data_IF_006582518061
#
_entry.id   IF_006582518061
#
_cell.length_a   1.000
_cell.length_b   1.000
_cell.length_c   1.000
_cell.angle_alpha   90.00
_cell.angle_beta   90.00
_cell.angle_gamma   90.00
#
_symmetry.space_group_name_H-M   'P 1'
#
loop_
_entity.id
_entity.type
_entity.pdbx_description
1 polymer ?
#
# COMPACT_ATOMS: atom_id res chain seq x y z
N UNK A 1 3.89 -1.76 -15.10
CA UNK A 1 4.76 -1.01 -13.57
C UNK A 1 6.31 -1.99 -13.56
N UNK A 2 7.52 -1.40 -14.11
CA UNK A 2 8.39 -2.76 -13.87
C UNK A 2 8.74 -2.83 -12.67
N UNK A 3 9.73 -3.41 -12.33
CA UNK A 3 10.22 -4.07 -10.67
C UNK A 3 10.60 -2.22 -9.76
N UNK A 4 11.38 -1.75 -10.75
CA UNK A 4 12.01 -0.46 -10.18
C UNK A 4 10.71 0.59 -9.86
N UNK A 5 9.87 0.51 -10.63
CA UNK A 5 9.19 2.04 -9.93
C UNK A 5 7.63 0.98 -8.87
N UNK A 6 8.24 0.19 -8.72
CA UNK A 6 7.50 -0.89 -7.95
C UNK A 6 8.26 -0.66 -6.30
N UNK A 7 9.31 -0.60 -6.08
CA UNK A 7 10.07 -0.21 -5.41
C UNK A 7 10.43 1.15 -5.05
N UNK A 8 10.39 1.59 -5.76
CA UNK A 8 10.09 3.36 -5.64
C UNK A 8 8.88 3.72 -5.32
N UNK A 9 7.69 3.31 -5.44
CA UNK A 9 6.33 3.19 -5.30
C UNK A 9 6.82 2.83 -3.86
N UNK A 10 7.02 1.83 -3.04
CA UNK A 10 6.88 1.59 -2.11
C UNK A 10 7.69 2.12 -0.28
N UNK A 11 8.99 2.63 -1.36
CA UNK A 11 9.65 3.73 -0.45
C UNK A 11 8.99 4.94 -0.31
N UNK A 12 8.42 5.38 -0.86
CA UNK A 12 7.57 6.56 -1.19
C UNK A 12 6.69 6.66 -0.39
N UNK A 13 5.62 5.40 -0.31
CA UNK A 13 4.51 5.03 0.51
C UNK A 13 4.56 4.75 1.68
N UNK A 14 5.98 3.96 2.33
CA UNK A 14 6.29 4.05 3.15
C UNK A 14 6.52 5.25 3.97
N UNK A 15 7.71 6.06 3.49
CA UNK A 15 7.47 7.39 4.07
C UNK A 15 6.64 8.10 4.33
N UNK A 16 5.44 8.53 3.23
CA UNK A 16 4.14 8.64 3.68
C UNK A 16 3.44 8.45 4.41
N UNK A 17 3.35 7.19 4.19
CA UNK A 17 2.52 6.78 5.41
C UNK A 17 3.04 6.34 7.13
N UNK A 18 4.63 6.40 7.40
CA UNK A 18 5.16 6.81 8.38
C UNK A 18 5.03 7.96 8.66
N UNK A 19 5.57 8.79 8.12
CA UNK A 19 5.39 10.66 8.36
C UNK A 19 3.71 10.57 9.18
N UNK A 20 2.53 10.15 8.37
CA UNK A 20 1.49 10.35 8.47
C UNK A 20 1.06 9.95 9.81
N UNK A 21 1.45 8.66 10.41
CA UNK A 21 1.31 8.19 11.54
C UNK A 21 2.04 8.98 12.73
N UNK A 22 3.37 9.51 12.55
CA UNK A 22 4.48 9.82 13.58
C UNK A 22 3.63 11.11 13.98
N UNK A 23 3.23 12.32 12.89
CA UNK A 23 2.38 13.35 12.94
C UNK A 23 1.13 13.34 13.68
N UNK A 24 0.70 12.34 13.38
CA UNK A 24 -0.77 12.57 14.00
C UNK A 24 -0.61 12.02 15.20
N UNK A 25 0.17 10.71 15.84
CA UNK A 25 0.27 10.76 17.16
C UNK A 25 0.99 11.62 17.73
N UNK A 26 1.45 12.57 16.86
CA UNK A 26 2.34 13.72 17.97
C UNK A 26 4.08 13.13 18.23
N UNK A 27 4.30 12.08 17.89
CA UNK A 27 5.35 11.10 18.10
C UNK A 27 6.71 11.07 17.04
N UNK A 28 7.43 12.28 16.69
CA UNK A 28 7.95 12.18 15.60
C UNK A 28 9.35 11.49 16.48
N UNK A 29 9.50 11.39 17.41
CA UNK A 29 10.61 10.12 17.83
C UNK A 29 10.65 8.89 17.42
N UNK A 30 9.45 8.72 17.02
CA UNK A 30 9.15 7.08 16.66
C UNK A 30 8.96 6.54 14.91
N UNK A 31 9.28 8.04 14.45
CA UNK A 31 8.85 8.27 13.22
C UNK A 31 9.84 7.05 12.20
N UNK A 32 11.25 7.03 12.93
CA UNK A 32 12.26 5.47 12.37
C UNK A 32 11.04 4.66 12.72
N UNK A 33 10.97 3.75 13.72
CA UNK A 33 10.26 2.46 13.88
C UNK A 33 9.23 2.55 12.91
N UNK A 34 7.99 3.16 13.00
CA UNK A 34 7.08 3.52 12.17
C UNK A 34 7.75 2.94 9.98
N UNK A 35 8.85 3.42 10.32
CA UNK A 35 9.63 3.87 8.78
C UNK A 35 9.26 2.24 8.65
N UNK A 36 10.13 1.65 9.62
CA UNK A 36 11.16 -0.02 9.18
C UNK A 36 9.43 -0.98 9.49
N UNK A 37 8.96 -0.53 9.82
CA UNK A 37 7.61 -1.66 10.11
C UNK A 37 6.81 -1.17 9.05
N UNK A 38 6.36 -0.07 8.49
CA UNK A 38 5.79 0.10 7.45
C UNK A 38 6.49 -0.09 5.91
N UNK A 39 7.52 0.22 6.11
CA UNK A 39 8.48 -0.23 4.74
C UNK A 39 8.71 -1.88 4.81
N UNK A 40 8.46 -2.71 5.24
CA UNK A 40 8.77 -4.02 4.91
C UNK A 40 7.68 -4.81 5.13
N UNK A 41 6.28 -4.55 5.33
CA UNK A 41 4.96 -4.40 5.26
C UNK A 41 4.73 -4.19 3.59
N UNK A 42 4.95 -2.61 3.56
CA UNK A 42 4.54 -2.34 1.93
C UNK A 42 5.40 -2.67 1.05
N UNK A 43 6.86 -3.14 1.51
CA UNK A 43 7.52 -3.43 -0.08
C UNK A 43 7.67 -4.45 -0.08
N UNK A 44 7.38 -5.79 0.98
CA UNK A 44 6.79 -7.37 0.37
C UNK A 44 5.42 -7.65 0.62
N UNK A 45 4.70 -6.69 0.80
CA UNK A 45 3.02 -7.02 0.88
C UNK A 45 2.70 -6.58 -0.48
N UNK A 46 3.08 -4.97 -0.17
CA UNK A 46 2.61 -3.83 -1.11
C UNK A 46 3.11 -3.95 -2.54
N UNK A 47 4.37 -4.77 -3.20
CA UNK A 47 4.87 -5.09 -3.75
C UNK A 47 3.88 -6.73 -4.60
N UNK A 48 4.17 -7.48 -3.83
CA UNK A 48 3.50 -8.22 -4.29
C UNK A 48 2.20 -8.50 -4.55
N UNK A 49 1.38 -7.53 -4.06
CA UNK A 49 0.07 -7.36 -4.32
C UNK A 49 -0.16 -7.14 -5.22
N UNK A 50 0.63 -5.63 -5.83
CA UNK A 50 0.24 -4.79 -6.87
C UNK A 50 0.88 -5.65 -7.64
N UNK A 51 1.59 -6.55 -8.06
CA UNK A 51 1.97 -7.68 -9.28
C UNK A 51 0.40 -8.08 -9.61
N UNK A 52 0.10 -9.28 -8.46
CA UNK A 52 -1.25 -9.54 -8.32
C UNK A 52 -2.84 -8.66 -8.96
N UNK A 53 -2.72 -7.71 -8.60
CA UNK A 53 -4.01 -6.51 -8.48
C UNK A 53 -3.54 -6.26 -10.19
N UNK A 54 -2.31 -6.20 -10.50
CA UNK A 54 -2.14 -5.50 -12.04
C UNK A 54 -3.07 -6.98 -12.83
N UNK A 55 -2.45 -8.31 -12.67
CA UNK A 55 -3.05 -9.11 -13.34
C UNK A 55 -4.43 -9.33 -13.82
N UNK A 56 -5.21 -9.03 -12.10
CA UNK A 56 -6.17 -8.71 -11.99
C UNK A 56 -6.99 -8.18 -12.96
N UNK A 57 -6.58 -6.45 -13.19
CA UNK A 57 -7.24 -5.66 -13.70
C UNK A 57 -7.26 -5.71 -15.22
N UNK A 58 -5.80 -6.68 -15.23
CA UNK A 58 -5.70 -6.83 -17.07
C UNK A 58 -6.07 -7.99 -17.37
N UNK A 59 -7.02 -8.64 -16.91
CA UNK A 59 -8.35 -9.70 -17.09
C UNK A 59 -9.47 -9.05 -17.27
N UNK A 60 -9.57 -8.34 -16.92
CA UNK A 60 -11.06 -7.31 -16.72
C UNK A 60 -11.57 -6.40 -17.66
N UNK A 61 -12.38 -6.60 -18.58
CA UNK A 61 -12.53 -5.73 -19.55
C UNK A 61 -13.06 -4.37 -19.17
N UNK A 62 -12.74 -3.38 -18.73
CA UNK A 62 -13.19 -1.99 -18.34
C UNK A 62 -13.39 -1.25 -19.42
N UNK A 63 -14.91 -0.81 -20.40
CA UNK A 63 -14.89 0.38 -21.02
C UNK A 63 -14.60 1.43 -20.84
N UNK A 64 -14.56 1.75 -19.27
CA UNK A 64 -13.86 3.52 -18.89
C UNK A 64 -13.14 3.87 -17.83
N UNK A 65 -12.28 4.32 -18.37
CA UNK A 65 -11.08 4.54 -17.17
C UNK A 65 -11.38 4.93 -16.05
N UNK A 66 -12.74 5.67 -15.72
CA UNK A 66 -12.73 5.43 -14.21
C UNK A 66 -13.63 4.58 -13.86
N UNK A 67 -14.29 3.61 -14.14
CA UNK A 67 -14.15 2.27 -13.62
C UNK A 67 -13.46 0.85 -13.56
N UNK A 68 -12.45 1.25 -13.80
CA UNK A 68 -10.95 0.86 -13.59
C UNK A 68 -10.22 1.53 -12.29
N UNK A 69 -10.35 3.14 -12.42
CA UNK A 69 -9.87 3.28 -11.32
C UNK A 69 -10.72 3.06 -9.79
N UNK A 70 -11.95 2.94 -9.94
CA UNK A 70 -12.67 2.75 -8.86
C UNK A 70 -12.46 1.23 -8.19
N UNK A 71 -12.17 0.26 -9.48
CA UNK A 71 -11.90 -1.13 -9.41
C UNK A 71 -10.79 -1.00 -8.90
N UNK A 72 -9.37 -0.31 -8.59
CA UNK A 72 -8.67 -0.18 -8.10
C UNK A 72 -8.02 -0.17 -6.83
N UNK A 73 -9.10 0.93 -6.65
CA UNK A 73 -9.51 0.75 -5.12
C UNK A 73 -10.35 0.58 -4.08
N UNK A 74 -11.01 -0.47 -4.67
CA UNK A 74 -12.03 -1.44 -4.10
C UNK A 74 -10.65 -2.35 -3.67
N UNK A 75 -10.23 -3.11 -5.01
CA UNK A 75 -9.22 -4.20 -4.91
C UNK A 75 -7.76 -3.91 -3.74
N UNK A 76 -7.37 -2.67 -4.51
CA UNK A 76 -6.20 -2.25 -3.22
C UNK A 76 -6.57 -2.30 -1.67
N UNK A 77 -7.97 -1.49 -1.37
CA UNK A 77 -8.33 -2.08 -0.13
C UNK A 77 -8.50 -2.95 0.39
N UNK A 78 -8.95 -4.02 -0.24
CA UNK A 78 -9.35 -5.14 0.24
C UNK A 78 -7.98 -6.02 0.40
N UNK A 79 -6.93 -5.61 -0.86
CA UNK A 79 -5.41 -6.30 -0.52
C UNK A 79 -4.79 -5.95 0.77
N UNK A 80 -5.11 -4.66 0.99
CA UNK A 80 -4.54 -3.69 2.24
C UNK A 80 -4.78 -4.52 3.42
N UNK A 81 -5.73 -4.75 3.54
CA UNK A 81 -6.83 -5.57 4.60
C UNK A 81 -6.26 -6.96 4.86
N UNK A 82 -6.14 -7.62 3.85
CA UNK A 82 -5.58 -8.94 4.24
C UNK A 82 -4.11 -9.26 4.15
N UNK A 83 -3.56 -8.20 3.65
CA UNK A 83 -2.33 -7.91 3.59
C UNK A 83 -1.71 -7.46 5.35
N UNK A 84 -2.22 -6.43 5.91
CA UNK A 84 -1.71 -5.96 7.22
C UNK A 84 -2.23 -6.85 8.32
N UNK A 85 -3.80 -7.38 8.19
CA UNK A 85 -4.25 -8.62 8.86
C UNK A 85 -3.68 -9.48 9.01
N UNK A 86 -2.73 -10.17 8.11
CA UNK A 86 -1.31 -11.17 7.83
C UNK A 86 -0.75 -11.30 8.53
N UNK A 87 0.16 -9.88 8.60
CA UNK A 87 1.46 -9.48 9.00
C UNK A 87 1.08 -9.25 10.89
N UNK A 88 -0.35 -8.27 10.92
CA UNK A 88 -0.03 -8.66 12.20
C UNK A 88 -0.41 -9.86 13.05
N UNK A 89 -1.45 -11.06 12.77
CA UNK A 89 -1.56 -12.12 13.41
C UNK A 89 0.02 -12.56 12.97
N UNK A 90 0.37 -12.92 12.04
CA UNK A 90 1.72 -13.52 12.03
C UNK A 90 3.17 -12.98 12.62
N UNK A 91 3.55 -11.52 13.21
CA UNK A 91 4.63 -11.04 14.07
C UNK A 91 4.18 -10.94 14.81
N UNK A 92 2.42 -10.59 15.62
CA UNK A 92 1.94 -10.39 17.05
C UNK A 92 2.23 -11.35 17.54
N UNK A 93 1.70 -12.72 16.93
CA UNK A 93 0.97 -13.61 17.23
C UNK A 93 -0.61 -13.39 17.78
N UNK A 94 -1.06 -12.27 17.75
CA UNK A 94 -2.24 -11.72 18.32
C UNK A 94 -3.35 -12.51 17.55
N UNK A 95 -4.73 -12.22 18.33
CA UNK A 95 -6.16 -12.91 17.58
C UNK A 95 -6.60 -11.71 16.83
N UNK A 96 -7.79 -12.10 16.48
CA UNK A 96 -8.69 -10.73 16.14
C UNK A 96 -9.41 -10.56 17.13
N UNK A 97 -8.85 -9.09 17.60
CA UNK A 97 -9.01 -8.50 18.97
C UNK A 97 -9.77 -7.28 18.27
N UNK A 98 -10.01 -6.10 19.58
CA UNK A 98 -9.68 -4.62 18.78
C UNK A 98 -9.21 -4.11 18.08
N UNK A 99 -7.57 -4.16 18.44
CA UNK A 99 -6.52 -3.86 17.56
C UNK A 99 -6.70 -4.54 15.76
N UNK A 100 -7.33 -5.39 15.84
CA UNK A 100 -7.71 -5.67 14.39
C UNK A 100 -8.12 -4.79 13.61
N UNK A 101 -9.02 -4.39 13.95
CA UNK A 101 -10.13 -3.42 13.16
C UNK A 101 -9.33 -1.84 13.15
N UNK A 102 -8.26 -1.64 13.80
CA UNK A 102 -7.44 -0.10 13.65
C UNK A 102 -6.66 -0.89 12.44
N UNK A 103 -5.66 -2.05 12.53
CA UNK A 103 -4.82 -2.44 11.64
C UNK A 103 -5.53 -3.37 10.83
N UNK A 104 -6.58 -3.63 10.19
CA UNK A 104 -7.56 -3.67 9.10
C UNK A 104 -7.45 -2.15 8.22
N UNK A 105 -8.05 -0.97 9.42
CA UNK A 105 -7.84 0.53 8.73
C UNK A 105 -6.60 1.10 8.38
N UNK A 106 -5.15 0.75 9.28
CA UNK A 106 -4.28 0.83 8.86
C UNK A 106 -3.52 0.41 7.36
N UNK A 107 -4.06 -0.67 6.96
CA UNK A 107 -3.67 -1.32 6.19
C UNK A 107 -4.51 -0.82 4.65
N UNK A 108 -5.94 -0.92 4.73
CA UNK A 108 -6.70 0.25 3.58
C UNK A 108 -5.87 1.28 3.53
N UNK A 109 -5.37 2.14 4.33
CA UNK A 109 -4.91 3.69 4.26
C UNK A 109 -3.33 3.17 3.72
N UNK A 110 -2.95 2.66 4.10
CA UNK A 110 -1.41 2.38 3.38
C UNK A 110 -1.19 1.90 1.90
N UNK A 111 -2.50 1.10 1.94
CA UNK A 111 -2.62 0.33 0.35
C UNK A 111 -3.50 1.51 -0.95
N UNK A 112 -3.92 2.50 -0.07
CA UNK A 112 -4.68 3.10 -0.90
C UNK A 112 -3.46 4.42 -1.18
N UNK A 113 -2.57 4.78 -0.19
CA UNK A 113 -1.12 5.77 -0.43
C UNK A 113 -0.49 4.74 -1.57
N UNK A 114 -0.16 3.88 -1.31
CA UNK A 114 0.55 2.86 -2.52
C UNK A 114 -0.22 2.95 -3.47
N UNK A 115 -1.67 2.67 -4.11
CA UNK A 115 -2.18 3.22 -5.25
C UNK A 115 -2.24 4.45 -5.93
N UNK A 116 -2.11 5.48 -4.85
CA UNK A 116 -2.16 6.29 -5.69
C UNK A 116 -0.23 7.42 -6.05
N UNK A 117 0.70 6.95 -4.98
CA UNK A 117 1.83 6.83 -5.54
C UNK A 117 2.23 5.73 -6.37
N UNK A 118 1.89 5.37 -6.92
CA UNK A 118 1.89 4.39 -7.96
C UNK A 118 1.44 5.33 -9.42
N UNK A 119 -0.03 5.64 -9.30
CA UNK A 119 -0.31 6.37 -10.42
C UNK A 119 0.70 7.52 -10.67
N UNK A 120 0.90 8.04 -9.55
CA UNK A 120 2.11 9.08 -9.67
C UNK A 120 3.75 8.82 -10.45
N UNK A 121 3.96 7.82 -9.70
CA UNK A 121 5.02 7.11 -10.17
C UNK A 121 5.11 6.82 -11.30
N UNK A 122 4.16 6.39 -12.12
CA UNK A 122 4.11 5.96 -13.42
C UNK A 122 3.86 7.14 -14.44
N UNK A 123 3.33 7.88 -13.70
CA UNK A 123 3.11 9.15 -14.52
C UNK A 123 5.02 9.93 -15.08
N UNK A 124 5.48 9.91 -13.74
CA UNK A 124 7.03 10.51 -13.78
C UNK A 124 7.76 9.93 -14.67
N UNK A 125 7.71 8.62 -14.34
CA UNK A 125 8.92 7.82 -14.60
C UNK A 125 8.20 7.72 -16.64
N UNK A 126 7.09 7.23 -17.14
CA UNK A 126 6.68 7.99 -18.49
C UNK A 126 6.97 9.43 -19.13
N UNK A 127 7.16 10.43 -18.50
CA UNK A 127 7.97 11.59 -18.75
C UNK A 127 9.60 11.58 -19.24
N UNK A 128 10.14 10.53 -18.42
CA UNK A 128 11.50 11.00 -18.66
C UNK A 128 12.22 9.67 -19.41
N UNK A 129 11.43 8.43 -19.71
CA UNK A 129 11.86 7.80 -20.42
C UNK A 129 11.36 7.80 -22.18
N UNK A 130 10.38 8.82 -22.29
CA UNK A 130 9.86 9.33 -23.75
C UNK A 130 10.23 10.53 -23.73
#
# INVERSE_FOLDING_TARGET
MDLLERVITAIVSALLFSFALSALGGLMEYFLAYFIFSFFIIAVGGIIFSIFADLLLGKMNFNRKLSKYFMSIVLYAAGGIVVNVFFYITVFNEGLGEEALQMMTFGIVAALIFLHIKYLTSLVTKKFVY
#
